data_IF_152811811516
#
_entry.id   IF_152811811516
#
_cell.length_a   1.000
_cell.length_b   1.000
_cell.length_c   1.000
_cell.angle_alpha   90.00
_cell.angle_beta   90.00
_cell.angle_gamma   90.00
#
_symmetry.space_group_name_H-M   'P 1'
#
loop_
_entity.id
_entity.type
_entity.pdbx_description
1 polymer ?
#
# COMPACT_ATOMS: atom_id res chain seq x y z
N UNK A 1 -11.53 38.85 46.84
CA UNK A 1 -13.27 38.21 46.94
C UNK A 1 -13.77 37.62 45.74
N UNK A 2 -14.09 36.48 45.76
CA UNK A 2 -15.10 35.44 45.15
C UNK A 2 -15.14 36.02 43.69
N UNK A 3 -15.06 35.10 42.07
CA UNK A 3 -15.94 33.88 42.36
C UNK A 3 -15.54 33.21 40.99
N UNK A 4 -14.84 31.65 41.69
CA UNK A 4 -15.05 30.50 40.54
C UNK A 4 -16.80 30.84 39.91
N UNK A 5 -16.46 30.06 38.57
CA UNK A 5 -17.64 29.75 37.68
C UNK A 5 -17.02 28.46 36.92
N UNK A 6 -17.32 26.95 37.23
CA UNK A 6 -17.35 25.82 37.11
C UNK A 6 -18.31 25.41 35.71
N UNK A 7 -17.77 25.17 34.76
CA UNK A 7 -19.15 25.04 33.15
C UNK A 7 -18.55 23.92 33.22
N UNK A 8 -19.64 22.37 33.58
CA UNK A 8 -19.62 21.21 33.44
C UNK A 8 -20.60 20.70 32.50
N UNK A 9 -20.82 20.15 31.60
CA UNK A 9 -21.91 20.05 30.49
C UNK A 9 -21.67 18.49 30.39
N UNK A 10 -22.59 18.08 29.97
CA UNK A 10 -22.21 16.22 30.16
C UNK A 10 -22.85 15.92 28.60
N UNK A 11 -22.35 14.71 28.28
CA UNK A 11 -22.35 14.20 27.19
C UNK A 11 -23.31 13.16 27.08
N UNK A 12 -24.31 13.49 26.06
CA UNK A 12 -25.54 12.35 25.94
C UNK A 12 -25.31 11.69 24.83
N UNK A 13 -25.07 10.87 24.84
CA UNK A 13 -24.76 9.63 23.59
C UNK A 13 -26.92 9.00 23.35
N UNK A 14 -27.25 9.25 22.37
CA UNK A 14 -28.11 8.15 21.74
C UNK A 14 -27.93 6.82 21.93
N UNK A 15 -29.44 6.26 22.13
CA UNK A 15 -29.39 4.41 22.01
C UNK A 15 -29.44 4.14 20.36
N UNK A 16 -28.47 3.44 20.58
CA UNK A 16 -29.30 2.28 19.39
C UNK A 16 -29.99 1.22 19.45
N UNK A 17 -31.08 1.21 18.39
CA UNK A 17 -32.72 0.71 18.57
C UNK A 17 -32.43 -0.42 17.46
N UNK A 18 -32.19 -1.83 18.27
CA UNK A 18 -32.37 -3.00 17.24
C UNK A 18 -34.30 -2.99 16.55
N UNK A 19 -34.06 -3.63 15.35
CA UNK A 19 -35.07 -3.84 14.36
C UNK A 19 -35.30 -4.93 13.93
N UNK A 20 -35.33 -5.91 13.82
CA UNK A 20 -36.02 -7.41 13.02
C UNK A 20 -37.19 -7.25 12.85
N UNK A 21 -37.14 -7.72 11.20
CA UNK A 21 -38.32 -8.70 10.60
C UNK A 21 -38.47 -8.31 9.45
N UNK A 22 -39.08 -9.94 8.72
CA UNK A 22 -38.91 -10.71 8.12
C UNK A 22 -40.45 -10.42 6.80
N UNK A 23 -40.14 -10.30 5.74
CA UNK A 23 -41.36 -10.80 4.76
C UNK A 23 -41.22 -12.34 3.60
N UNK A 24 -41.93 -12.71 3.95
CA UNK A 24 -42.33 -14.42 3.15
C UNK A 24 -42.83 -13.78 2.36
N UNK A 25 -43.34 -14.68 1.05
CA UNK A 25 -44.63 -14.97 -0.02
C UNK A 25 -44.02 -14.94 -1.39
N UNK A 26 -44.43 -15.42 -2.13
CA UNK A 26 -45.23 -16.90 -2.72
C UNK A 26 -44.80 -17.19 -3.96
N UNK A 27 -44.75 -18.20 -4.57
CA UNK A 27 -44.88 -19.01 -6.04
C UNK A 27 -46.49 -18.34 -6.10
N UNK A 28 -46.15 -18.73 -7.72
CA UNK A 28 -47.48 -19.69 -8.37
C UNK A 28 -46.75 -20.25 -9.76
N UNK A 29 -46.66 -22.09 -9.67
CA UNK A 29 -46.66 -22.34 -11.00
C UNK A 29 -47.40 -22.28 -11.91
N UNK A 30 -47.61 -22.10 -12.80
CA UNK A 30 -48.62 -23.00 -13.96
C UNK A 30 -47.56 -23.20 -15.24
N UNK A 31 -48.18 -24.80 -15.44
CA UNK A 31 -47.48 -25.53 -16.71
C UNK A 31 -48.03 -24.88 -18.30
N UNK A 32 -47.01 -24.68 -19.19
CA UNK A 32 -47.68 -25.15 -20.47
C UNK A 32 -46.72 -26.87 -21.13
N UNK A 33 -46.93 -27.74 -21.53
CA UNK A 33 -46.45 -28.61 -22.17
C UNK A 33 -47.20 -28.78 -23.61
N UNK A 34 -46.34 -28.79 -24.70
CA UNK A 34 -46.24 -30.09 -25.56
C UNK A 34 -45.95 -29.29 -27.07
N UNK A 35 -45.05 -29.65 -27.32
CA UNK A 35 -44.65 -30.00 -28.61
C UNK A 35 -43.25 -31.03 -29.10
N UNK A 36 -43.15 -32.05 -29.24
CA UNK A 36 -42.54 -33.05 -29.81
C UNK A 36 -42.58 -33.51 -31.45
N UNK A 37 -41.68 -34.17 -31.96
CA UNK A 37 -40.61 -34.26 -32.30
C UNK A 37 -40.10 -34.31 -33.39
N UNK A 38 -39.14 -34.56 -33.94
CA UNK A 38 -38.43 -35.26 -35.04
C UNK A 38 -37.42 -34.74 -35.47
N UNK A 39 -36.47 -35.88 -35.34
CA UNK A 39 -35.02 -36.13 -36.06
C UNK A 39 -34.57 -35.31 -36.77
N UNK A 40 -33.41 -34.69 -36.06
CA UNK A 40 -31.87 -34.64 -36.29
C UNK A 40 -30.92 -34.93 -36.20
N UNK A 41 -30.61 -36.39 -36.97
CA UNK A 41 -29.60 -37.42 -37.04
C UNK A 41 -28.10 -36.96 -36.43
N UNK A 42 -27.57 -38.00 -35.28
CA UNK A 42 -26.68 -37.30 -34.55
C UNK A 42 -25.77 -38.52 -35.66
N UNK A 43 -25.08 -37.70 -36.59
CA UNK A 43 -24.03 -37.59 -37.22
C UNK A 43 -22.50 -37.81 -36.46
N UNK A 44 -22.51 -38.64 -35.18
CA UNK A 44 -21.30 -38.42 -34.63
C UNK A 44 -20.24 -39.02 -35.87
N UNK A 45 -19.75 -38.45 -36.45
CA UNK A 45 -18.54 -38.11 -36.94
C UNK A 45 -17.33 -37.84 -35.62
N UNK A 46 -16.89 -39.06 -35.52
CA UNK A 46 -15.55 -39.68 -34.83
C UNK A 46 -14.55 -38.84 -35.64
N UNK A 47 -14.28 -37.78 -35.37
CA UNK A 47 -12.70 -37.18 -35.56
C UNK A 47 -11.97 -37.67 -34.83
N UNK A 48 -11.71 -38.81 -35.40
CA UNK A 48 -9.93 -39.33 -34.70
C UNK A 48 -9.31 -38.23 -34.81
N UNK A 49 -9.32 -37.87 -33.05
CA UNK A 49 -8.31 -36.85 -32.87
C UNK A 49 -7.25 -37.35 -32.21
N UNK A 50 -6.65 -37.97 -33.32
CA UNK A 50 -4.88 -38.86 -33.12
C UNK A 50 -4.49 -37.85 -31.94
N UNK A 51 -4.38 -38.73 -30.82
CA UNK A 51 -3.89 -39.00 -29.41
C UNK A 51 -2.36 -38.98 -30.10
N UNK A 52 -1.56 -37.80 -30.65
CA UNK A 52 -0.33 -37.93 -31.00
C UNK A 52 0.48 -37.84 -29.13
N UNK A 53 0.95 -38.87 -29.04
CA UNK A 53 1.58 -39.25 -27.55
C UNK A 53 2.18 -38.93 -26.76
N UNK A 54 1.98 -38.31 -26.02
CA UNK A 54 2.43 -37.43 -24.47
C UNK A 54 4.28 -37.57 -24.57
N UNK A 55 4.55 -37.76 -25.89
CA UNK A 55 6.00 -37.76 -25.85
C UNK A 55 6.78 -37.54 -26.67
N UNK A 56 5.95 -37.13 -27.75
CA UNK A 56 6.45 -37.00 -28.84
C UNK A 56 6.79 -35.34 -29.15
N UNK A 57 6.98 -34.83 -28.07
CA UNK A 57 7.10 -33.21 -28.06
C UNK A 57 8.06 -32.94 -27.01
N UNK A 58 8.54 -33.76 -26.48
CA UNK A 58 10.00 -33.85 -25.63
C UNK A 58 11.04 -32.40 -25.97
N UNK A 59 11.64 -32.99 -27.20
CA UNK A 59 12.64 -32.11 -27.72
C UNK A 59 11.86 -30.23 -27.64
N UNK A 60 10.63 -30.22 -28.47
CA UNK A 60 10.12 -29.18 -28.52
C UNK A 60 10.01 -28.47 -27.62
N UNK A 61 9.55 -29.10 -26.29
CA UNK A 61 9.40 -28.60 -24.83
C UNK A 61 10.48 -28.19 -24.31
N UNK A 62 11.56 -28.99 -24.39
CA UNK A 62 12.92 -28.36 -23.67
C UNK A 62 13.59 -26.90 -24.65
N UNK A 63 13.00 -26.99 -26.40
CA UNK A 63 13.68 -25.61 -27.18
C UNK A 63 13.05 -24.67 -26.60
N UNK A 64 11.82 -24.79 -26.47
CA UNK A 64 10.87 -24.04 -26.34
C UNK A 64 10.67 -23.30 -24.89
N UNK A 65 11.19 -24.07 -24.01
CA UNK A 65 11.64 -23.59 -22.62
C UNK A 65 13.05 -22.98 -22.65
N UNK A 66 14.41 -23.15 -23.60
CA UNK A 66 15.01 -22.41 -23.78
C UNK A 66 15.22 -21.34 -24.16
N UNK A 67 14.56 -21.31 -25.70
CA UNK A 67 14.26 -20.02 -26.21
C UNK A 67 13.36 -19.59 -25.09
N UNK A 68 12.43 -19.38 -24.38
CA UNK A 68 11.90 -18.60 -23.41
C UNK A 68 12.69 -18.18 -22.18
N UNK A 69 13.87 -18.92 -21.80
CA UNK A 69 14.87 -18.29 -20.79
C UNK A 69 15.65 -17.14 -21.27
N UNK A 70 16.57 -17.11 -22.82
CA UNK A 70 16.76 -16.20 -23.73
C UNK A 70 16.02 -15.16 -23.75
N UNK A 71 14.93 -14.78 -23.57
CA UNK A 71 13.73 -13.80 -23.24
C UNK A 71 14.43 -13.17 -22.07
N UNK A 72 14.66 -11.59 -22.11
CA UNK A 72 14.45 -11.18 -21.47
C UNK A 72 13.27 -10.68 -20.63
N UNK A 73 13.50 -10.79 -19.49
CA UNK A 73 12.06 -10.60 -18.55
C UNK A 73 11.55 -9.36 -18.54
N UNK A 74 10.29 -8.96 -19.50
CA UNK A 74 9.83 -7.99 -19.46
C UNK A 74 9.27 -7.69 -18.07
N UNK A 75 10.02 -6.80 -17.31
CA UNK A 75 8.74 -5.90 -15.88
C UNK A 75 8.03 -4.61 -16.47
N UNK A 76 6.67 -5.73 -17.02
CA UNK A 76 5.45 -5.11 -17.17
C UNK A 76 4.97 -4.84 -15.95
N UNK A 77 5.02 -3.12 -15.48
CA UNK A 77 4.26 -2.65 -14.61
C UNK A 77 2.97 -1.91 -14.71
N UNK A 78 1.81 -1.94 -13.65
CA UNK A 78 0.78 -1.18 -13.77
C UNK A 78 1.45 0.73 -13.75
N UNK A 79 0.98 1.60 -14.50
CA UNK A 79 1.08 2.77 -14.16
C UNK A 79 0.32 2.91 -13.20
N UNK A 80 0.58 3.20 -12.03
CA UNK A 80 0.26 4.08 -10.51
C UNK A 80 -0.23 5.42 -10.88
N UNK A 81 1.30 6.06 -10.79
CA UNK A 81 0.55 8.06 -11.21
C UNK A 81 2.22 8.48 -11.50
N UNK A 82 2.15 9.90 -11.09
CA UNK A 82 3.15 10.64 -11.51
C UNK A 82 2.95 11.79 -10.42
N UNK A 83 4.99 11.97 -9.16
CA UNK A 83 4.63 13.20 -8.38
C UNK A 83 4.77 14.50 -9.18
N UNK A 84 4.86 14.99 -8.35
CA UNK A 84 5.40 16.81 -8.64
C UNK A 84 6.71 17.19 -9.28
N UNK A 85 7.36 15.95 -9.31
CA UNK A 85 9.08 16.13 -9.55
C UNK A 85 8.70 15.53 -11.02
N UNK A 86 8.46 14.81 -11.53
CA UNK A 86 7.77 13.82 -12.62
C UNK A 86 8.37 12.37 -12.81
N UNK A 87 8.29 12.27 -11.17
CA UNK A 87 9.08 10.35 -11.14
C UNK A 87 7.77 9.70 -11.20
N UNK A 88 7.82 8.64 -12.41
CA UNK A 88 6.88 7.40 -12.75
C UNK A 88 6.66 6.60 -11.66
N UNK A 89 5.81 6.00 -11.00
CA UNK A 89 5.21 4.90 -10.21
C UNK A 89 4.94 3.62 -11.16
N UNK A 90 5.00 2.65 -10.46
CA UNK A 90 4.78 1.67 -10.98
C UNK A 90 4.23 0.61 -10.06
N UNK A 91 3.29 -0.06 -10.23
CA UNK A 91 3.27 -1.84 -9.32
C UNK A 91 3.37 -3.31 -10.45
N UNK A 92 3.39 -3.81 -9.80
CA UNK A 92 3.30 -5.39 -10.15
C UNK A 92 2.40 -6.01 -9.30
N UNK A 93 1.19 -6.46 -9.78
CA UNK A 93 -0.11 -7.20 -8.83
C UNK A 93 0.65 -8.42 -8.59
N UNK A 94 0.53 -8.35 -7.25
CA UNK A 94 0.56 -10.52 -6.31
C UNK A 94 -0.29 -11.73 -7.66
N UNK A 95 0.89 -12.29 -7.80
CA UNK A 95 0.41 -13.46 -8.50
C UNK A 95 0.54 -14.24 -7.71
N UNK A 96 -1.12 -14.95 -6.75
CA UNK A 96 -0.47 -16.35 -5.89
C UNK A 96 -0.19 -17.79 -6.79
N UNK A 97 -0.60 -17.81 -8.24
CA UNK A 97 -0.51 -18.53 -8.53
C UNK A 97 1.07 -19.16 -8.68
N UNK A 98 1.81 -17.89 -9.31
CA UNK A 98 3.19 -17.89 -9.59
C UNK A 98 4.09 -18.11 -8.34
N UNK A 99 3.64 -17.68 -6.94
CA UNK A 99 4.32 -18.02 -5.66
C UNK A 99 4.43 -16.30 -4.83
N UNK A 100 4.20 -15.61 -6.40
CA UNK A 100 4.12 -14.00 -5.60
C UNK A 100 2.88 -13.22 -4.72
N UNK A 101 3.39 -13.84 -3.95
CA UNK A 101 2.16 -13.20 -2.41
C UNK A 101 2.42 -11.86 -2.43
N UNK A 102 3.43 -10.81 -2.78
CA UNK A 102 3.24 -9.14 -2.52
C UNK A 102 3.03 -8.82 -3.46
N UNK A 103 2.45 -7.34 -4.11
CA UNK A 103 2.78 -6.66 -5.20
C UNK A 103 4.23 -5.86 -5.08
N UNK A 104 4.88 -6.24 -6.24
CA UNK A 104 6.01 -5.33 -6.25
C UNK A 104 5.81 -3.82 -6.66
N UNK A 105 6.50 -3.11 -6.13
CA UNK A 105 6.41 -1.72 -6.58
C UNK A 105 7.82 -0.89 -6.30
N UNK A 106 7.61 -0.28 -7.62
CA UNK A 106 9.19 0.65 -8.10
C UNK A 106 8.88 1.95 -8.66
N UNK A 107 9.88 2.72 -9.40
CA UNK A 107 9.52 4.04 -9.67
C UNK A 107 10.84 3.98 -11.00
N UNK A 108 10.53 4.77 -11.74
CA UNK A 108 11.57 5.24 -13.02
C UNK A 108 11.60 7.26 -12.74
N UNK A 109 12.82 7.59 -12.68
CA UNK A 109 13.15 9.09 -12.01
C UNK A 109 13.13 9.57 -13.83
N UNK A 110 12.82 10.97 -13.91
CA UNK A 110 13.00 11.73 -14.84
C UNK A 110 14.20 11.86 -15.68
N UNK A 111 14.46 11.86 -16.63
CA UNK A 111 15.99 11.89 -17.36
C UNK A 111 16.54 12.54 -17.07
N UNK A 112 17.94 12.92 -15.60
CA UNK A 112 19.21 13.27 -15.06
C UNK A 112 18.69 13.77 -13.72
N UNK A 113 18.13 12.95 -13.34
CA UNK A 113 17.56 12.81 -11.77
C UNK A 113 17.84 11.47 -11.65
N UNK A 114 19.30 11.12 -10.47
CA UNK A 114 19.59 9.85 -9.70
C UNK A 114 18.89 9.65 -8.86
N UNK A 115 18.42 8.26 -8.36
CA UNK A 115 17.86 7.54 -7.71
C UNK A 115 17.52 8.20 -5.85
N UNK A 116 19.23 8.96 -5.71
CA UNK A 116 19.58 9.25 -4.56
C UNK A 116 18.83 10.39 -3.69
N UNK A 117 18.08 11.30 -4.88
CA UNK A 117 17.23 12.30 -4.43
C UNK A 117 16.08 11.81 -3.56
N UNK A 118 15.46 12.76 -2.87
CA UNK A 118 14.80 12.99 -1.67
C UNK A 118 13.14 12.44 -2.55
N UNK A 119 12.89 11.26 -2.12
CA UNK A 119 11.33 11.41 -2.84
C UNK A 119 10.24 12.12 -1.95
N UNK A 120 8.95 12.26 -2.44
CA UNK A 120 7.97 12.72 -1.36
C UNK A 120 7.18 11.76 -0.81
N UNK A 121 7.30 12.20 0.41
CA UNK A 121 6.91 10.63 1.75
C UNK A 121 5.81 10.46 1.52
N UNK A 122 4.57 10.90 0.77
CA UNK A 122 3.49 10.02 0.47
C UNK A 122 4.08 8.97 -0.44
N UNK A 123 4.51 9.02 -1.13
CA UNK A 123 5.17 8.47 -2.48
C UNK A 123 5.97 6.83 -1.97
N UNK A 124 6.94 7.75 -0.89
CA UNK A 124 8.23 6.89 -0.31
C UNK A 124 7.06 5.66 0.56
N UNK A 125 6.11 5.87 1.30
CA UNK A 125 5.06 5.24 1.85
C UNK A 125 4.53 4.51 1.33
N UNK A 126 3.89 4.51 0.39
CA UNK A 126 3.29 3.72 -0.99
C UNK A 126 4.46 2.53 -1.08
N UNK A 127 5.71 2.88 -2.18
CA UNK A 127 6.44 2.15 -2.43
C UNK A 127 6.89 1.10 -1.56
N UNK A 128 6.96 1.68 0.17
CA UNK A 128 7.70 1.03 1.37
C UNK A 128 6.66 0.24 1.94
N UNK A 129 5.30 -0.24 1.21
CA UNK A 129 4.40 -0.98 1.52
C UNK A 129 3.29 -1.09 2.84
N UNK A 130 3.56 0.28 3.44
CA UNK A 130 2.97 1.03 4.15
C UNK A 130 1.29 1.46 4.13
N UNK A 131 1.48 2.06 2.77
CA UNK A 131 -0.19 2.43 2.30
C UNK A 131 -0.66 1.27 1.42
N UNK A 132 -1.37 0.85 1.20
CA UNK A 132 -2.41 -0.13 0.03
C UNK A 132 -2.42 0.94 -1.16
N UNK A 133 -3.24 1.92 -1.29
CA UNK A 133 -3.35 2.52 -2.25
C UNK A 133 -2.41 3.74 -2.29
N UNK A 134 -2.36 4.19 -4.42
CA UNK A 134 -1.31 5.37 -3.95
C UNK A 134 -2.02 6.33 -3.27
N UNK A 135 -1.41 7.41 -3.63
CA UNK A 135 -1.64 8.63 -2.66
C UNK A 135 -2.57 9.40 -4.04
N UNK A 136 -3.15 10.28 -3.78
CA UNK A 136 -4.05 10.89 -4.62
C UNK A 136 -3.20 12.23 -4.61
N UNK A 137 -3.87 13.05 -6.33
CA UNK A 137 -3.26 14.38 -6.51
C UNK A 137 -3.55 15.40 -5.49
N UNK A 138 -4.91 15.44 -5.51
CA UNK A 138 -5.51 16.15 -4.12
C UNK A 138 -4.84 16.51 -2.59
N UNK A 139 -4.34 15.01 -2.22
CA UNK A 139 -4.01 14.44 -1.04
C UNK A 139 -2.54 15.64 -0.81
N UNK A 140 -1.35 15.16 -2.19
CA UNK A 140 -0.46 16.05 -2.42
C UNK A 140 -0.07 17.21 -2.59
N UNK A 141 -1.43 17.71 -3.35
CA UNK A 141 -1.50 19.59 -3.39
C UNK A 141 -1.87 19.63 -1.77
N UNK A 142 -2.86 19.46 -1.10
CA UNK A 142 -3.12 19.78 0.43
C UNK A 142 -1.97 19.52 1.52
N UNK A 143 -1.18 18.38 0.75
CA UNK A 143 0.35 18.36 1.67
C UNK A 143 1.32 19.59 1.57
N UNK A 144 1.55 19.40 0.16
CA UNK A 144 2.02 20.82 -0.10
C UNK A 144 2.09 22.29 0.64
N UNK A 145 0.41 22.60 0.31
CA UNK A 145 -0.10 23.56 1.33
C UNK A 145 0.37 23.92 2.64
N UNK A 146 0.32 23.10 3.41
CA UNK A 146 0.52 22.53 4.69
C UNK A 146 2.02 23.02 5.28
N UNK A 147 3.10 22.35 4.24
CA UNK A 147 4.42 22.12 4.22
C UNK A 147 4.82 24.10 3.95
N UNK A 148 3.92 24.56 2.85
CA UNK A 148 4.74 26.02 2.53
C UNK A 148 4.06 26.88 3.92
N UNK A 149 2.90 26.19 4.66
CA UNK A 149 2.49 27.38 5.80
C UNK A 149 3.34 26.97 6.93
N UNK A 150 3.79 25.71 7.25
CA UNK A 150 4.38 25.26 8.48
C UNK A 150 5.93 26.24 8.32
N UNK A 151 6.60 26.26 6.88
CA UNK A 151 7.42 27.08 6.89
C UNK A 151 7.62 28.76 6.82
N UNK A 152 6.59 29.59 6.60
CA UNK A 152 5.89 30.41 6.58
C UNK A 152 6.19 30.96 8.48
N UNK A 153 4.63 30.15 8.71
CA UNK A 153 5.11 30.39 9.86
C UNK A 153 6.46 30.02 11.36
N UNK A 154 7.26 29.16 10.66
CA UNK A 154 8.52 29.25 11.31
C UNK A 154 8.95 30.10 11.36
N UNK A 155 9.58 30.71 9.91
CA UNK A 155 9.88 31.86 9.73
C UNK A 155 9.55 33.02 10.47
N UNK A 156 8.04 33.06 10.73
CA UNK A 156 7.14 34.24 11.44
C UNK A 156 7.69 34.05 12.98
N UNK A 157 8.12 32.83 13.67
CA UNK A 157 8.65 32.44 15.12
C UNK A 157 10.00 32.72 14.85
N UNK A 158 10.99 32.06 14.06
CA UNK A 158 12.45 32.89 13.95
C UNK A 158 12.86 34.10 14.39
N UNK A 159 11.57 34.85 13.23
CA UNK A 159 11.90 36.46 12.93
C UNK A 159 11.30 37.44 14.57
N UNK A 160 10.53 36.80 15.08
CA UNK A 160 9.92 36.82 16.30
C UNK A 160 11.42 37.09 17.61
N UNK A 161 11.45 35.65 17.44
CA UNK A 161 12.55 35.24 18.65
C UNK A 161 13.91 36.18 18.21
N UNK A 162 14.30 36.55 17.35
CA UNK A 162 15.42 37.47 17.07
C UNK A 162 15.44 38.62 17.26
N UNK A 163 13.86 39.05 17.30
CA UNK A 163 13.64 40.34 17.46
C UNK A 163 13.76 40.69 19.14
N UNK A 164 13.39 39.16 19.69
CA UNK A 164 13.14 39.63 21.41
C UNK A 164 14.86 39.34 21.68
N UNK A 165 15.61 39.39 20.95
CA UNK A 165 17.05 38.83 21.17
C UNK A 165 17.49 37.42 21.91
N UNK A 166 16.57 36.47 21.35
CA UNK A 166 16.99 35.08 21.83
C UNK A 166 18.33 34.41 20.54
N UNK A 167 18.47 34.42 21.19
CA UNK A 167 19.83 33.18 20.46
C UNK A 167 19.00 31.19 19.55
N UNK A 168 19.41 31.33 18.56
CA UNK A 168 18.37 30.08 18.12
C UNK A 168 18.94 28.67 18.45
N UNK A 169 17.79 27.96 18.81
CA UNK A 169 18.11 26.86 20.04
C UNK A 169 19.30 25.67 19.21
N UNK A 170 20.47 25.80 20.15
CA UNK A 170 21.28 24.89 20.00
C UNK A 170 20.45 23.82 20.05
N UNK A 171 21.34 22.95 18.79
CA UNK A 171 21.14 21.22 19.16
C UNK A 171 21.21 20.95 20.42
N UNK A 172 20.60 20.08 20.97
CA UNK A 172 21.16 19.73 22.78
C UNK A 172 22.67 18.89 22.51
N UNK A 173 23.02 19.42 22.57
CA UNK A 173 24.87 18.41 22.91
C UNK A 173 24.36 17.04 23.55
N UNK A 174 23.74 16.16 22.32
CA UNK A 174 23.89 14.72 23.08
C UNK A 174 25.29 13.84 23.55
N UNK A 175 25.14 12.76 24.21
CA UNK A 175 26.76 12.64 24.50
C UNK A 175 26.59 11.30 23.51
N UNK A 176 27.42 10.50 23.55
CA UNK A 176 28.25 9.32 22.79
C UNK A 176 26.56 8.25 22.75
N UNK A 177 26.15 8.59 23.76
CA UNK A 177 24.89 7.63 24.27
C UNK A 177 23.46 7.61 23.69
N UNK A 178 22.98 6.87 22.27
CA UNK A 178 21.90 7.42 22.58
C UNK A 178 20.25 7.21 22.88
N UNK A 179 20.61 6.41 24.40
CA UNK A 179 19.61 6.68 25.15
C UNK A 179 19.74 6.85 26.40
N UNK A 180 19.06 8.00 27.13
CA UNK A 180 19.09 8.36 28.40
C UNK A 180 19.19 7.03 29.37
N UNK A 181 20.70 7.35 30.60
CA UNK A 181 20.93 7.02 31.51
C UNK A 181 19.94 6.55 32.68
N UNK A 182 19.27 6.21 33.20
CA UNK A 182 18.20 5.85 34.41
C UNK A 182 19.75 5.36 35.62
N UNK A 183 19.35 5.74 36.52
CA UNK A 183 20.56 5.46 37.57
C UNK A 183 19.97 3.53 38.38
N UNK A 184 18.66 3.79 38.03
CA UNK A 184 18.19 2.43 38.60
C UNK A 184 18.33 1.36 37.32
N UNK A 185 18.62 1.48 36.02
CA UNK A 185 18.57 1.09 34.79
C UNK A 185 20.47 0.52 34.34
N UNK A 186 20.49 -0.37 34.70
CA UNK A 186 22.24 -0.78 34.56
C UNK A 186 22.20 -1.86 33.29
N UNK A 187 22.73 -1.89 32.36
CA UNK A 187 22.71 -2.39 31.22
C UNK A 187 23.71 -3.85 31.93
N UNK A 188 22.81 -5.43 31.61
CA UNK A 188 23.53 -5.79 32.21
C UNK A 188 23.45 -6.58 33.90
N UNK A 189 24.00 -8.16 34.08
CA UNK A 189 23.79 -8.97 34.98
C UNK A 189 25.65 -8.19 35.81
N UNK A 190 25.01 -7.50 37.15
CA UNK A 190 25.90 -6.83 37.90
C UNK A 190 26.91 -7.88 38.59
N UNK A 191 26.79 -8.53 38.52
CA UNK A 191 27.44 -10.33 38.49
C UNK A 191 28.25 -10.64 37.72
N UNK A 192 28.54 -10.66 36.33
CA UNK A 192 29.06 -11.07 35.57
C UNK A 192 30.52 -10.82 35.08
N UNK A 193 31.26 -12.01 36.08
CA UNK A 193 32.75 -12.37 36.32
C UNK A 193 33.64 -12.48 34.71
N UNK A 194 32.96 -11.74 34.09
CA UNK A 194 33.57 -12.79 32.68
C UNK A 194 33.79 -11.44 31.83
N UNK A 195 34.39 -10.17 32.64
CA UNK A 195 34.29 -8.83 31.83
C UNK A 195 36.35 -8.92 31.95
N UNK A 196 36.70 -9.66 30.89
CA UNK A 196 37.95 -9.19 30.40
C UNK A 196 38.36 -8.12 29.72
#
# INVERSE_FOLDING_TARGET
MRKLLHGTLASTFPPCLDSVQQSTAVFPHILDARSLPLFKIIRVSVVNKMSNGEYRHVWRIVVRNFLNSLKPRQIQGNQMGKDYIGNIYYEIPADPSRGKRKPSRWYDPPKGLDFQDPLPAEWESWLRMRRKEPPTEEEIAKNLAIAQLKQENAAKIEAQRLADGGSLPAPPKRGPQSFPTYPDFHGGDLTNQYKK
#
